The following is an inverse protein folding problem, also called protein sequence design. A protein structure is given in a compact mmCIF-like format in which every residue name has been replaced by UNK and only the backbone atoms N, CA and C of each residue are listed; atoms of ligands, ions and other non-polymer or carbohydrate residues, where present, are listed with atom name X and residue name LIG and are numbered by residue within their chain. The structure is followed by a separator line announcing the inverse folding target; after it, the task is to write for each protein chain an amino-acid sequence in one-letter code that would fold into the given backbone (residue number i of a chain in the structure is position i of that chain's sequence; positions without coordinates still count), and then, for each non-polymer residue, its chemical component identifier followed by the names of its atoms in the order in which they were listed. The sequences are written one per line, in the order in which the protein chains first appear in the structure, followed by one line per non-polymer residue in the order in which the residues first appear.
data_IF_520716503670
#
_entry.id   IF_520716503670
#
_cell.length_a   1.000
_cell.length_b   1.000
_cell.length_c   1.000
_cell.angle_alpha   90.00
_cell.angle_beta   90.00
_cell.angle_gamma   90.00
#
_symmetry.space_group_name_H-M   'P 1'
#
loop_
_entity.id
_entity.type
_entity.pdbx_description
1 polymer ?
#
# COMPACT_ATOMS: atom_id res chain seq x y z
N UNK A 1 -10.58 -28.98 -9.57
CA UNK A 1 -9.62 -27.69 -9.81
C UNK A 1 -10.49 -26.70 -9.26
N UNK A 2 -9.91 -25.78 -8.34
CA UNK A 2 -10.22 -24.63 -7.37
C UNK A 2 -9.92 -23.28 -8.50
N UNK A 3 -11.49 -22.84 -8.70
CA UNK A 3 -11.40 -21.82 -9.36
C UNK A 3 -10.83 -20.73 -8.83
N UNK A 4 -9.74 -19.88 -9.21
CA UNK A 4 -9.22 -19.19 -8.68
C UNK A 4 -9.72 -17.88 -8.58
N UNK A 5 -10.16 -17.73 -7.51
CA UNK A 5 -11.26 -16.21 -7.46
C UNK A 5 -10.12 -15.31 -7.34
N UNK A 6 -11.03 -14.32 -8.49
CA UNK A 6 -10.06 -13.02 -9.06
C UNK A 6 -10.23 -11.87 -7.72
N UNK A 7 -8.91 -11.40 -7.30
CA UNK A 7 -8.98 -10.58 -6.37
C UNK A 7 -8.15 -8.99 -6.73
N UNK A 8 -9.14 -7.99 -6.25
CA UNK A 8 -8.01 -6.97 -6.00
C UNK A 8 -7.24 -6.74 -4.98
N UNK A 9 -6.08 -6.39 -4.97
CA UNK A 9 -5.55 -5.61 -3.48
C UNK A 9 -4.82 -4.01 -4.08
N UNK A 10 -5.24 -3.43 -3.38
CA UNK A 10 -4.77 -2.01 -3.50
C UNK A 10 -4.68 -0.90 -1.96
N UNK A 11 -3.80 -0.28 -2.18
CA UNK A 11 -3.59 0.44 -0.93
C UNK A 11 -3.44 2.06 -0.95
N UNK A 12 -3.77 3.14 0.12
CA UNK A 12 -3.25 4.13 0.01
C UNK A 12 -2.77 4.31 1.42
N UNK A 13 -1.25 5.58 1.11
CA UNK A 13 -0.96 5.72 2.24
C UNK A 13 -1.18 6.91 2.70
N UNK A 14 -1.28 6.82 4.05
CA UNK A 14 -1.78 8.02 5.32
C UNK A 14 -0.97 8.74 5.26
N UNK A 15 -0.24 9.68 4.36
CA UNK A 15 0.37 10.72 4.32
C UNK A 15 -0.38 12.23 4.08
N UNK A 16 -0.18 12.54 4.70
CA UNK A 16 -0.71 14.67 4.25
C UNK A 16 -2.49 14.43 4.61
N UNK A 17 -3.20 15.40 4.27
CA UNK A 17 -4.53 15.59 3.41
C UNK A 17 -4.45 14.89 2.43
N UNK A 18 -5.64 14.20 2.51
CA UNK A 18 -6.07 13.71 1.18
C UNK A 18 -6.84 14.53 0.39
N UNK A 19 -6.22 14.56 -0.76
CA UNK A 19 -6.93 15.80 -1.91
C UNK A 19 -7.52 14.98 -3.16
N UNK A 20 -8.08 15.69 -4.30
CA UNK A 20 -8.93 15.56 -4.98
C UNK A 20 -8.30 14.38 -6.17
N UNK A 21 -6.80 14.49 -6.24
CA UNK A 21 -6.11 13.51 -7.30
C UNK A 21 -6.22 11.96 -6.16
N UNK A 22 -6.12 11.99 -4.70
CA UNK A 22 -5.95 10.82 -4.33
C UNK A 22 -7.34 9.89 -4.48
N UNK A 23 -8.77 10.78 -5.03
CA UNK A 23 -10.10 10.39 -4.52
C UNK A 23 -10.59 9.64 -6.49
N UNK A 24 -9.64 10.82 -7.16
CA UNK A 24 -9.50 10.41 -8.29
C UNK A 24 -9.03 8.84 -9.03
N UNK A 25 -7.30 9.45 -8.48
CA UNK A 25 -6.30 8.43 -8.86
C UNK A 25 -6.85 6.91 -8.20
N UNK A 26 -7.43 6.73 -6.95
CA UNK A 26 -7.29 5.30 -6.33
C UNK A 26 -8.81 5.14 -6.07
N UNK A 27 -9.27 5.84 -5.41
CA UNK A 27 -10.69 5.59 -4.55
C UNK A 27 -11.79 5.57 -5.45
N UNK A 28 -12.26 6.24 -6.56
CA UNK A 28 -12.94 5.94 -7.34
C UNK A 28 -12.77 4.49 -7.46
N UNK A 29 -11.50 4.25 -8.21
CA UNK A 29 -11.76 3.25 -8.76
C UNK A 29 -12.26 1.56 -8.00
N UNK A 30 -11.29 2.19 -6.58
CA UNK A 30 -12.20 0.93 -5.32
C UNK A 30 -13.81 1.08 -5.87
N UNK A 31 -14.08 1.93 -5.86
CA UNK A 31 -15.86 1.67 -5.73
C UNK A 31 -16.17 1.54 -6.89
N UNK A 32 -15.79 1.11 -8.26
CA UNK A 32 -15.97 0.93 -9.03
C UNK A 32 -15.73 -0.88 -9.50
N UNK A 33 -14.89 -1.56 -8.92
CA UNK A 33 -13.95 -2.24 -8.86
C UNK A 33 -14.78 -3.24 -7.67
N UNK A 34 -15.42 -2.87 -6.54
CA UNK A 34 -16.10 -3.82 -5.56
C UNK A 34 -17.39 -4.53 -6.14
N UNK A 35 -17.64 -4.04 -7.14
CA UNK A 35 -18.92 -4.93 -7.99
C UNK A 35 -18.73 -6.03 -8.95
N UNK A 36 -17.67 -6.29 -8.80
CA UNK A 36 -16.70 -6.95 -10.26
C UNK A 36 -15.89 -7.94 -9.03
N UNK A 37 -15.52 -7.62 -8.34
CA UNK A 37 -13.97 -8.71 -7.82
C UNK A 37 -14.41 -8.19 -6.04
N UNK A 38 -13.34 -9.14 -5.55
CA UNK A 38 -13.51 -9.46 -4.23
C UNK A 38 -12.05 -8.62 -3.54
N UNK A 39 -12.40 -7.36 -3.00
CA UNK A 39 -12.13 -6.22 -3.02
C UNK A 39 -11.41 -6.43 -1.94
N UNK A 40 -10.09 -6.21 -1.20
CA UNK A 40 -9.15 -5.85 -0.13
C UNK A 40 -8.28 -4.59 -0.57
N UNK A 41 -8.37 -3.48 0.69
CA UNK A 41 -7.95 -2.31 0.77
C UNK A 41 -7.51 -1.86 1.54
N UNK A 42 -6.38 -1.62 1.74
CA UNK A 42 -5.22 -1.53 2.93
C UNK A 42 -4.96 0.04 3.02
N UNK A 43 -5.20 0.34 4.26
CA UNK A 43 -4.44 1.76 4.50
C UNK A 43 -3.17 1.47 4.74
N UNK A 44 -2.02 1.52 4.23
CA UNK A 44 -0.41 1.28 3.99
C UNK A 44 0.58 1.99 5.04
N UNK A 45 0.25 1.98 5.94
CA UNK A 45 0.83 3.00 7.39
C UNK A 45 2.11 1.92 7.30
N UNK A 46 2.45 1.22 6.90
CA UNK A 46 3.91 0.66 7.31
C UNK A 46 4.87 1.41 6.37
N UNK A 47 4.48 1.50 5.06
CA UNK A 47 4.90 2.49 4.06
C UNK A 47 5.11 3.79 4.04
N UNK A 48 4.13 4.43 4.85
CA UNK A 48 4.23 5.62 5.47
C UNK A 48 5.28 6.06 6.25
N UNK A 49 5.56 4.74 7.25
CA UNK A 49 6.99 5.19 7.63
C UNK A 49 8.43 5.04 7.11
N UNK A 50 8.09 4.77 6.25
CA UNK A 50 9.67 4.35 5.15
C UNK A 50 10.19 6.34 5.00
N UNK A 51 9.73 7.21 5.45
CA UNK A 51 10.27 8.80 5.45
C UNK A 51 9.32 8.94 7.24
N UNK A 52 10.23 10.24 7.94
CA UNK A 52 9.85 10.62 8.83
C UNK A 52 7.72 10.99 8.96
N UNK A 53 7.20 10.39 9.85
CA UNK A 53 6.00 10.72 10.01
C UNK A 53 6.35 11.27 11.84
N UNK A 54 5.04 12.01 12.11
CA UNK A 54 4.75 12.46 13.54
C UNK A 54 3.89 11.66 13.74
N UNK A 55 3.47 10.38 14.90
CA UNK A 55 3.27 9.57 15.57
C UNK A 55 1.41 9.79 15.44
N UNK A 56 1.07 10.87 16.24
CA UNK A 56 -0.22 11.58 16.46
C UNK A 56 -0.53 12.11 14.69
N UNK A 57 -0.06 13.14 13.65
CA UNK A 57 -0.88 12.72 12.52
C UNK A 57 -0.91 11.73 11.83
N UNK A 58 -0.24 11.22 11.75
CA UNK A 58 -0.49 9.32 11.50
C UNK A 58 -1.20 8.49 11.82
N UNK A 59 -1.48 8.59 12.89
CA UNK A 59 -2.86 8.54 13.71
C UNK A 59 -4.19 8.90 13.03
N UNK A 60 -4.02 9.74 13.24
CA UNK A 60 -5.32 10.56 12.69
C UNK A 60 -5.71 10.80 11.13
N UNK A 61 -4.41 10.60 9.90
CA UNK A 61 -4.27 10.42 8.82
C UNK A 61 -4.84 8.64 8.09
N UNK A 62 -4.37 7.56 9.07
CA UNK A 62 -5.03 6.57 9.14
C UNK A 62 -6.95 6.21 8.96
N UNK A 63 -7.03 7.47 10.28
CA UNK A 63 -8.78 7.10 10.50
C UNK A 63 -8.92 8.00 9.59
N UNK A 64 -8.34 9.01 8.56
CA UNK A 64 -9.15 9.97 7.72
C UNK A 64 -9.20 8.92 6.42
N UNK A 65 -8.12 8.09 6.12
CA UNK A 65 -7.89 7.61 4.88
C UNK A 65 -8.86 6.54 4.95
N UNK A 66 -9.65 6.00 5.85
CA UNK A 66 -10.40 4.50 6.25
C UNK A 66 -11.62 5.53 6.16
N UNK A 67 -12.18 6.70 7.21
CA UNK A 67 -13.44 7.48 6.83
C UNK A 67 -13.42 7.59 5.38
N UNK A 68 -12.97 8.41 4.45
CA UNK A 68 -12.70 8.56 2.83
C UNK A 68 -13.19 7.15 2.03
N UNK A 69 -12.52 6.46 2.66
CA UNK A 69 -12.66 5.28 2.11
C UNK A 69 -14.31 4.65 1.77
N UNK A 70 -14.95 4.85 3.10
CA UNK A 70 -16.39 4.69 3.43
C UNK A 70 -17.40 5.62 2.63
N UNK A 71 -17.05 7.02 3.13
CA UNK A 71 -17.64 7.81 2.54
C UNK A 71 -17.63 8.68 0.99
N UNK A 72 -16.57 7.87 0.21
CA UNK A 72 -16.73 7.73 -0.89
C UNK A 72 -17.82 6.56 -1.57
N UNK A 73 -18.14 5.52 -0.82
CA UNK A 73 -19.04 3.97 -1.02
C UNK A 73 -18.37 2.73 -1.07
N UNK A 74 -17.09 2.77 -0.85
CA UNK A 74 -16.51 1.83 -0.80
C UNK A 74 -17.59 0.71 0.42
N UNK A 75 -17.75 -0.31 -0.02
CA UNK A 75 -19.21 -1.09 1.05
C UNK A 75 -18.27 -1.77 2.34
N UNK A 76 -17.93 -1.88 3.10
CA UNK A 76 -16.99 -2.09 4.42
C UNK A 76 -17.70 -3.48 4.83
N UNK A 77 -18.84 -3.58 4.70
CA UNK A 77 -19.86 -4.94 4.77
C UNK A 77 -19.49 -6.13 3.27
N UNK A 78 -19.18 -5.62 2.03
CA UNK A 78 -18.87 -6.76 1.67
C UNK A 78 -17.16 -6.68 1.31
N UNK A 79 -16.43 -5.29 1.42
CA UNK A 79 -15.18 -5.59 1.25
C UNK A 79 -14.56 -5.71 2.47
N UNK A 80 -13.43 -5.85 2.12
CA UNK A 80 -12.35 -6.16 3.40
C UNK A 80 -11.48 -4.75 3.26
N UNK A 81 -11.74 -4.06 4.38
CA UNK A 81 -10.77 -2.83 4.71
C UNK A 81 -10.32 -3.07 5.61
N UNK A 82 -8.60 -2.62 6.22
CA UNK A 82 -7.81 -2.75 7.02
C UNK A 82 -6.53 -1.59 7.04
N UNK A 83 -6.23 -1.72 8.27
CA UNK A 83 -4.68 -0.86 8.26
C UNK A 83 -3.68 -2.18 8.52
N UNK A 84 -2.54 -1.77 7.51
CA UNK A 84 -1.57 -2.76 7.40
C UNK A 84 -1.10 -3.02 8.66
N UNK A 85 -0.57 -2.43 9.28
CA UNK A 85 0.11 -2.61 10.48
C UNK A 85 -0.62 -3.53 11.71
N UNK A 86 -2.13 -4.00 11.12
CA UNK A 86 -2.95 -4.67 12.04
C UNK A 86 -2.44 -5.74 11.96
N UNK A 87 -2.17 -6.19 10.53
CA UNK A 87 -1.95 -7.99 9.84
C UNK A 87 -0.50 -7.73 10.31
N UNK A 88 0.04 -8.62 10.92
CA UNK A 88 1.76 -8.42 11.14
C UNK A 88 2.14 -9.41 9.77
N UNK A 89 1.46 -10.27 9.16
CA UNK A 89 2.03 -11.43 8.09
C UNK A 89 2.62 -10.20 7.25
N UNK A 90 2.16 -8.82 6.66
CA UNK A 90 2.71 -8.22 6.15
C UNK A 90 4.36 -8.45 6.30
N UNK A 91 4.41 -7.66 7.43
CA UNK A 91 6.06 -7.91 7.54
C UNK A 91 6.87 -8.79 7.69
N UNK A 92 6.25 -9.76 8.51
CA UNK A 92 6.74 -11.44 8.30
C UNK A 92 7.14 -11.82 6.84
N UNK A 93 6.07 -11.55 5.74
CA UNK A 93 6.20 -12.17 4.57
C UNK A 93 7.99 -11.03 4.19
N UNK A 94 7.75 -9.71 4.53
CA UNK A 94 8.37 -8.65 3.50
C UNK A 94 9.77 -9.16 4.39
N UNK A 95 9.95 -9.36 5.33
CA UNK A 95 11.37 -10.02 6.11
C UNK A 95 12.01 -11.09 5.22
N UNK A 96 11.11 -12.24 4.87
CA UNK A 96 11.53 -13.27 3.73
C UNK A 96 11.55 -12.76 2.83
N UNK A 97 11.17 -12.17 1.96
CA UNK A 97 11.79 -11.34 0.94
C UNK A 97 12.87 -10.88 1.14
N UNK A 98 13.35 -9.91 2.13
CA UNK A 98 14.78 -9.40 2.58
C UNK A 98 15.64 -9.81 2.28
N UNK A 99 15.45 -11.76 2.70
CA UNK A 99 16.57 -12.41 2.56
C UNK A 99 16.67 -13.11 1.51
N UNK A 100 15.88 -13.09 0.39
CA UNK A 100 15.95 -13.36 -0.90
C UNK A 100 16.62 -12.77 -1.93
N UNK A 101 15.96 -11.08 -1.60
CA UNK A 101 16.05 -10.53 -2.52
C UNK A 101 17.40 -9.88 -2.80
N UNK A 102 18.04 -9.47 -4.12
CA UNK A 102 18.80 -9.11 -4.37
C UNK A 102 19.25 -7.47 -4.09
N UNK A 103 20.55 -6.98 -3.44
CA UNK A 103 20.59 -5.68 -3.21
C UNK A 103 20.53 -4.75 -4.67
N UNK A 104 20.75 -5.33 -6.09
CA UNK A 104 20.85 -4.66 -7.34
C UNK A 104 19.62 -4.78 -7.80
N UNK A 105 18.61 -5.36 -7.18
CA UNK A 105 17.18 -5.17 -7.50
C UNK A 105 16.63 -3.99 -7.00
N UNK A 106 17.08 -4.14 -5.78
CA UNK A 106 16.20 -2.50 -5.77
C UNK A 106 17.15 -1.47 -5.73
N UNK A 107 18.02 -1.36 -5.64
CA UNK A 107 18.80 -0.29 -5.96
C UNK A 107 18.35 0.20 -7.94
N UNK A 108 18.02 -0.68 -8.83
CA UNK A 108 16.82 -0.35 -9.91
C UNK A 108 15.58 0.51 -9.86
N UNK A 109 15.31 0.16 -8.54
CA UNK A 109 13.96 0.69 -8.34
C UNK A 109 13.72 2.45 -8.39
N UNK A 110 12.69 2.92 -9.15
CA UNK A 110 13.11 4.04 -9.45
C UNK A 110 12.68 5.15 -8.30
N UNK A 111 11.51 4.89 -7.60
CA UNK A 111 10.83 5.80 -6.02
C UNK A 111 12.43 5.64 -4.99
N UNK A 112 13.48 4.88 -5.10
CA UNK A 112 14.28 5.09 -4.34
C UNK A 112 14.99 5.99 -4.96
N UNK A 113 15.49 6.12 -5.81
CA UNK A 113 16.52 7.16 -6.78
C UNK A 113 15.57 8.35 -6.46
N UNK A 114 14.33 8.38 -6.88
CA UNK A 114 13.73 9.84 -6.78
C UNK A 114 13.78 10.39 -5.23
N UNK A 115 13.21 9.73 -4.28
CA UNK A 115 13.35 10.23 -2.96
C UNK A 115 14.45 9.98 -2.30
N UNK A 116 15.55 9.30 -2.40
CA UNK A 116 16.48 9.46 -1.74
C UNK A 116 17.15 10.87 -2.44
N UNK A 117 17.35 11.54 -3.36
CA UNK A 117 18.02 12.50 -3.77
C UNK A 117 18.98 12.47 -3.99
N UNK A 118 20.34 13.34 -3.63
CA UNK A 118 21.22 14.00 -3.84
C UNK A 118 22.53 13.29 -2.24
N UNK A 119 21.25 13.28 -1.33
CA UNK A 119 21.40 12.81 0.34
C UNK A 119 21.45 11.08 0.15
N UNK A 120 22.06 10.39 -0.02
CA UNK A 120 21.64 8.53 0.15
C UNK A 120 22.02 8.26 1.54
N UNK A 121 22.81 8.62 2.04
CA UNK A 121 23.38 8.20 3.69
C UNK A 121 22.61 8.43 3.87
N UNK A 122 21.24 9.15 4.14
CA UNK A 122 20.35 9.91 5.42
C UNK A 122 19.08 9.01 5.13
N UNK A 123 19.35 8.50 3.72
CA UNK A 123 17.92 7.64 3.60
C UNK A 123 17.21 6.46 4.81
N UNK A 124 16.66 5.99 5.13
CA UNK A 124 16.08 4.56 5.73
C UNK A 124 16.11 3.47 4.95
N UNK A 125 16.36 2.75 5.48
CA UNK A 125 16.83 1.01 4.86
C UNK A 125 15.18 1.03 4.72
N UNK A 126 13.96 1.26 5.09
CA UNK A 126 13.00 1.13 4.85
C UNK A 126 12.45 1.75 3.72
N UNK A 127 13.04 2.79 2.98
CA UNK A 127 12.77 3.19 1.84
C UNK A 127 13.67 2.63 0.50
N UNK A 128 14.43 1.66 0.62
CA UNK A 128 15.70 0.67 -0.21
C UNK A 128 14.86 -0.50 -0.13
N UNK A 129 14.08 -0.80 1.12
CA UNK A 129 13.35 -2.03 0.85
C UNK A 129 11.95 -2.55 0.64
N UNK A 130 11.41 -1.10 0.62
CA UNK A 130 9.74 -1.24 0.99
C UNK A 130 9.45 -1.66 -0.45
N UNK A 131 9.71 -2.12 -1.96
CA UNK A 131 9.34 -3.10 -2.44
C UNK A 131 9.44 -4.03 -2.28
N UNK A 132 9.96 -4.62 -1.12
CA UNK A 132 9.88 -6.62 -0.46
C UNK A 132 8.65 -6.08 0.09
N UNK A 133 8.16 -5.48 1.11
CA UNK A 133 6.83 -5.34 1.55
C UNK A 133 6.09 -4.79 0.84
N UNK A 134 5.58 -4.52 -0.62
CA UNK A 134 4.72 -4.04 -1.12
C UNK A 134 4.60 -5.69 -2.13
N UNK A 135 5.62 -6.22 -2.57
CA UNK A 135 5.40 -7.68 -2.80
C UNK A 135 4.71 -8.45 -2.22
N UNK A 136 4.70 -8.31 -0.29
CA UNK A 136 4.47 -8.85 0.13
C UNK A 136 2.98 -9.06 0.50
N UNK A 137 2.59 -7.71 0.72
CA UNK A 137 1.02 -7.09 0.21
C UNK A 137 0.34 -7.44 -0.47
N UNK A 138 0.74 -7.74 -1.89
CA UNK A 138 0.34 -8.34 -2.66
C UNK A 138 -0.21 -9.70 -2.74
N UNK A 139 0.85 -10.81 -2.36
CA UNK A 139 1.43 -11.88 -2.76
C UNK A 139 0.39 -12.83 -1.52
N UNK A 140 0.56 -11.99 -0.54
CA UNK A 140 0.27 -12.66 1.31
C UNK A 140 -1.64 -12.97 0.76
N UNK A 141 -1.86 -12.21 0.13
CA UNK A 141 -3.64 -12.46 -0.35
C UNK A 141 -3.99 -13.06 -1.90
N UNK A 142 -2.96 -13.43 -2.81
CA UNK A 142 -3.23 -13.91 -3.83
C UNK A 142 -3.57 -13.15 -5.15
N UNK A 143 -3.34 -11.43 -4.85
CA UNK A 143 -4.08 -11.09 -5.78
C UNK A 143 -3.87 -10.96 -7.10
N UNK A 144 -5.08 -10.88 -7.84
CA UNK A 144 -4.78 -11.31 -9.31
C UNK A 144 -4.97 -9.69 -10.25
N UNK A 145 -5.10 -8.80 -9.29
CA UNK A 145 -5.18 -7.44 -10.02
C UNK A 145 -5.02 -6.31 -8.62
N UNK A 146 -3.74 -5.34 -9.20
CA UNK A 146 -3.17 -4.25 -8.47
C UNK A 146 -3.52 -2.92 -9.28
N UNK A 147 -4.82 -2.24 -9.01
CA UNK A 147 -4.84 -0.67 -9.67
C UNK A 147 -4.05 -0.37 -9.16
N UNK A 148 -3.14 0.37 -9.73
CA UNK A 148 -2.16 1.81 -9.67
C UNK A 148 -2.50 2.73 -10.53
N UNK A 149 -2.15 4.29 -9.64
CA UNK A 149 -2.19 5.28 -10.68
C UNK A 149 -1.09 5.41 -12.22
N UNK A 150 -1.09 6.12 -13.15
CA UNK A 150 -0.80 6.06 -14.22
C UNK A 150 1.03 6.50 -14.18
N UNK A 151 1.62 6.74 -12.88
CA UNK A 151 2.70 7.18 -12.05
C UNK A 151 3.58 6.27 -11.71
N UNK A 152 2.92 4.95 -11.21
CA UNK A 152 3.37 3.64 -11.02
C UNK A 152 3.57 2.24 -11.66
#
# INVERSE_FOLDING_TARGET
MTQFQERVFSGVQPTGTLHLGNYLGAIKNFVELQDKYNCVYCVVDQHAITVDQDPKELRSNILEVLASFIASGVDYKKQIIFQQSSVPAHSQLAWVFNCVSRIGWLNRMTQFKDKAGKNRENVSVGLMVYPNLMAADILAYLATHVPVGDDQ
#
